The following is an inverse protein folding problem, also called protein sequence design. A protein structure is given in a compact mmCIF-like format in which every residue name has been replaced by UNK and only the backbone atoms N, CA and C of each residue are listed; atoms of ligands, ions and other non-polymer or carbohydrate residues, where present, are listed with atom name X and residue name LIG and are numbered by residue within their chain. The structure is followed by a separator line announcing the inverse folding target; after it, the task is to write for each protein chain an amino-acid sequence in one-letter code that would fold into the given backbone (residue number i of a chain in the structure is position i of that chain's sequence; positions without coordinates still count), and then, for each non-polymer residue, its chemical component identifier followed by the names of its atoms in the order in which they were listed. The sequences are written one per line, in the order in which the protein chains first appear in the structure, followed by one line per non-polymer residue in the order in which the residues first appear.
data_IF_771233629172
#
_entry.id   IF_771233629172
#
_cell.length_a   1.000
_cell.length_b   1.000
_cell.length_c   1.000
_cell.angle_alpha   90.00
_cell.angle_beta   90.00
_cell.angle_gamma   90.00
#
_symmetry.space_group_name_H-M   'P 1'
#
loop_
_entity.id
_entity.type
_entity.pdbx_description
1 polymer ?
#
# COMPACT_ATOMS: atom_id res chain seq x y z
N UNK A 1 9.85 18.64 12.08
CA UNK A 1 10.65 18.07 12.97
C UNK A 1 10.77 16.07 12.06
N UNK A 2 12.28 15.83 11.91
CA UNK A 2 12.37 14.44 11.21
C UNK A 2 11.44 13.99 12.36
N UNK A 3 10.26 13.15 12.05
CA UNK A 3 10.04 11.50 12.84
C UNK A 3 11.09 11.12 12.37
N UNK A 4 11.96 10.41 12.70
CA UNK A 4 12.93 9.55 12.97
C UNK A 4 12.22 8.21 12.52
N UNK A 5 11.86 8.14 10.81
CA UNK A 5 11.10 7.01 10.60
C UNK A 5 11.30 5.80 10.96
N UNK A 6 10.93 5.06 11.63
CA UNK A 6 11.48 3.47 12.29
C UNK A 6 11.54 2.47 10.73
N UNK A 7 11.27 2.91 10.22
CA UNK A 7 11.41 2.34 9.11
C UNK A 7 11.66 3.22 7.58
N UNK A 8 13.04 2.53 6.74
CA UNK A 8 14.03 3.40 5.78
C UNK A 8 12.97 3.97 4.79
N UNK A 9 12.82 4.84 4.65
CA UNK A 9 11.82 4.91 3.02
C UNK A 9 11.97 4.27 2.05
N UNK A 10 13.38 3.57 1.40
CA UNK A 10 13.41 2.57 0.72
C UNK A 10 12.55 1.53 0.76
N UNK A 11 12.28 1.21 2.31
CA UNK A 11 11.46 -0.26 2.57
C UNK A 11 9.85 0.27 2.42
N UNK A 12 10.08 1.32 2.66
CA UNK A 12 8.65 1.78 2.73
C UNK A 12 7.92 1.87 1.56
N UNK A 13 8.71 2.40 0.14
CA UNK A 13 8.51 2.39 -0.70
C UNK A 13 8.23 1.25 -1.95
N UNK A 14 9.16 -0.12 -1.73
CA UNK A 14 9.36 -0.94 -1.94
C UNK A 14 7.84 -1.89 -1.52
N UNK A 15 7.30 -1.33 -1.05
CA UNK A 15 5.93 -2.34 -0.20
C UNK A 15 4.85 -1.96 -0.88
N UNK A 16 4.44 -0.04 -0.96
CA UNK A 16 4.11 0.47 -1.82
C UNK A 16 4.08 0.10 -2.91
N UNK A 17 5.44 -0.10 -3.67
CA UNK A 17 5.22 -0.85 -4.82
C UNK A 17 4.18 -1.56 -5.67
N UNK A 18 4.89 -2.94 -4.40
CA UNK A 18 4.46 -4.22 -4.75
C UNK A 18 2.65 -4.45 -4.30
N UNK A 19 2.29 -3.48 -3.44
CA UNK A 19 0.99 -3.50 -3.00
C UNK A 19 0.18 -2.78 -4.29
N UNK A 20 0.77 -1.82 -5.06
CA UNK A 20 0.52 -0.92 -6.27
C UNK A 20 0.60 -2.38 -7.46
N UNK A 21 1.05 -3.15 -7.75
CA UNK A 21 1.56 -3.94 -8.60
C UNK A 21 0.45 -5.11 -8.55
N UNK A 22 0.27 -5.56 -7.41
CA UNK A 22 -1.43 -6.72 -7.19
C UNK A 22 -2.17 -5.91 -7.59
N UNK A 23 -2.62 -4.49 -7.38
CA UNK A 23 -3.90 -3.91 -7.65
C UNK A 23 -4.07 -3.93 -8.99
N UNK A 24 -2.88 -3.48 -10.09
CA UNK A 24 -2.62 -3.22 -11.22
C UNK A 24 -3.12 -4.68 -12.07
N UNK A 25 -2.29 -5.97 -11.63
CA UNK A 25 -2.16 -6.82 -11.90
C UNK A 25 -3.34 -7.29 -12.10
N UNK A 26 -4.37 -6.93 -10.85
CA UNK A 26 -5.64 -7.60 -10.80
C UNK A 26 -6.94 -6.88 -11.62
N UNK A 27 -6.31 -5.49 -12.60
CA UNK A 27 -7.21 -4.79 -13.26
C UNK A 27 -8.31 -4.07 -11.63
N UNK A 28 -7.90 -3.75 -10.78
CA UNK A 28 -8.99 -3.55 -9.68
C UNK A 28 -9.29 -2.75 -9.70
N UNK A 29 -10.45 -1.88 -10.15
CA UNK A 29 -11.16 -0.56 -9.89
C UNK A 29 -10.35 0.12 -8.83
N UNK A 30 -10.71 1.55 -8.68
CA UNK A 30 -10.79 2.56 -7.81
C UNK A 30 -11.83 1.75 -6.40
N UNK A 31 -12.57 1.92 -6.55
CA UNK A 31 -14.05 1.01 -5.67
C UNK A 31 -13.38 -0.31 -4.77
N UNK A 32 -12.85 -0.76 -5.68
CA UNK A 32 -12.23 -2.27 -5.22
C UNK A 32 -10.81 -2.34 -4.63
N UNK A 33 -10.36 -1.45 -5.17
CA UNK A 33 -8.89 -1.23 -4.56
C UNK A 33 -8.80 -0.48 -2.86
N UNK A 34 -9.79 0.78 -3.11
CA UNK A 34 -10.27 1.24 -1.52
C UNK A 34 -11.05 0.08 -0.67
N UNK A 35 -11.72 -0.30 -1.16
CA UNK A 35 -12.43 -1.42 -0.33
C UNK A 35 -11.27 -2.66 0.64
N UNK A 36 -10.53 -3.64 -0.71
CA UNK A 36 -9.43 -4.28 -0.09
C UNK A 36 -8.72 -3.63 0.59
N UNK A 37 -7.72 -2.48 0.71
CA UNK A 37 -6.97 -1.51 1.47
C UNK A 37 -7.48 -1.29 2.63
N UNK A 38 -9.27 -1.13 3.11
CA UNK A 38 -9.85 -0.52 4.32
C UNK A 38 -10.20 -1.68 4.81
N UNK A 39 -9.89 -3.28 4.39
CA UNK A 39 -10.35 -4.18 5.09
C UNK A 39 -8.96 -4.47 5.61
N UNK A 40 -8.04 -4.57 4.97
CA UNK A 40 -6.47 -5.14 5.58
C UNK A 40 -5.85 -3.90 6.66
N UNK A 41 -6.44 -3.14 6.62
CA UNK A 41 -5.93 -1.77 8.03
C UNK A 41 -6.81 -2.46 9.18
N UNK A 42 -8.54 -3.05 9.07
CA UNK A 42 -9.28 -3.14 10.26
C UNK A 42 -9.10 -4.61 10.56
N UNK A 43 -8.67 -5.67 9.50
CA UNK A 43 -8.54 -7.28 10.33
C UNK A 43 -7.07 -7.28 10.93
#
# INVERSE_FOLDING_TARGET
MPQLSRYSDEHVEQLLSELTNVLETHKAPVDLSLMVLGNMVTT
#
